data_IF_319820474648
#
_entry.id   IF_319820474648
#
_cell.length_a   1.000
_cell.length_b   1.000
_cell.length_c   1.000
_cell.angle_alpha   90.00
_cell.angle_beta   90.00
_cell.angle_gamma   90.00
#
_symmetry.space_group_name_H-M   'P 1'
#
loop_
_entity.id
_entity.type
_entity.pdbx_description
1 polymer ?
#
# COMPACT_ATOMS: atom_id res chain seq x y z
N UNK A 1 -3.07 -7.58 17.54
CA UNK A 1 -2.93 -6.72 16.17
C UNK A 1 -3.58 -7.01 15.68
N UNK A 2 -5.37 -5.96 15.14
CA UNK A 2 -6.49 -6.29 14.38
C UNK A 2 -5.95 -5.70 12.80
N UNK A 3 -6.20 -6.63 11.77
CA UNK A 3 -5.68 -6.15 10.74
C UNK A 3 -7.29 -5.68 9.51
N UNK A 4 -7.38 -4.52 9.14
CA UNK A 4 -8.27 -4.01 8.33
C UNK A 4 -7.31 -3.58 6.63
N UNK A 5 -8.35 -4.23 5.85
CA UNK A 5 -7.79 -3.20 4.47
C UNK A 5 -8.72 -2.00 4.22
N UNK A 6 -8.66 -1.01 3.47
CA UNK A 6 -9.14 0.09 2.67
C UNK A 6 -9.48 -0.40 1.98
N UNK A 7 -11.13 -0.84 1.46
CA UNK A 7 -11.82 -1.19 0.56
C UNK A 7 -11.78 -0.24 -0.72
N UNK A 8 -11.24 1.35 -0.39
CA UNK A 8 -11.36 2.10 -0.88
C UNK A 8 -9.74 2.53 -1.44
N UNK A 9 -9.63 2.59 -2.56
CA UNK A 9 -8.41 3.67 -3.21
C UNK A 9 -8.08 4.73 -2.91
N UNK A 10 -6.85 4.70 -2.60
CA UNK A 10 -6.69 6.09 -1.90
C UNK A 10 -4.86 6.82 -2.69
N UNK A 11 -4.85 7.72 -2.93
CA UNK A 11 -3.44 8.28 -3.39
C UNK A 11 -2.73 7.96 -2.45
N UNK A 12 -1.34 7.95 -2.28
CA UNK A 12 -0.20 7.52 -1.24
C UNK A 12 0.85 8.40 -2.05
N UNK A 13 1.66 8.82 -1.01
CA UNK A 13 2.99 9.14 -1.44
C UNK A 13 4.21 7.89 -1.00
N UNK A 14 5.02 7.92 -1.91
CA UNK A 14 6.04 7.19 -1.62
C UNK A 14 7.77 8.06 -1.71
N UNK A 15 8.53 7.64 -0.28
CA UNK A 15 9.54 8.58 -0.27
C UNK A 15 10.84 8.08 -1.27
N UNK A 16 10.86 8.33 -2.53
CA UNK A 16 11.95 8.73 -3.07
C UNK A 16 12.91 9.86 -2.90
N UNK A 17 13.37 10.27 -4.23
CA UNK A 17 14.09 11.42 -4.23
C UNK A 17 13.21 13.00 -4.08
N UNK A 18 11.19 12.78 -4.56
CA UNK A 18 10.83 13.41 -4.23
C UNK A 18 9.39 12.47 -3.67
N UNK A 19 8.43 13.25 -2.88
CA UNK A 19 6.97 12.70 -2.79
C UNK A 19 6.62 12.02 -4.41
N UNK A 20 6.68 10.84 -4.45
CA UNK A 20 5.54 10.20 -5.37
C UNK A 20 4.38 9.57 -5.03
N UNK A 21 3.38 10.41 -6.10
CA UNK A 21 2.40 9.95 -5.91
C UNK A 21 2.28 8.50 -6.54
N UNK A 22 1.14 7.35 -6.01
CA UNK A 22 0.77 6.22 -5.80
C UNK A 22 -0.42 5.99 -5.82
N UNK A 23 -1.15 4.98 -6.41
CA UNK A 23 -2.60 4.99 -5.99
C UNK A 23 -2.51 3.32 -5.57
N UNK A 24 -3.28 3.34 -4.46
CA UNK A 24 -3.22 1.50 -3.57
C UNK A 24 -4.40 1.76 -2.44
N UNK A 25 -4.18 0.39 -1.94
CA UNK A 25 -4.80 0.26 -0.32
C UNK A 25 -4.07 0.32 0.77
N UNK A 26 -4.87 0.95 1.67
CA UNK A 26 -4.69 0.39 3.15
C UNK A 26 -4.68 -0.47 3.44
N UNK A 27 -3.21 -0.42 4.46
CA UNK A 27 -3.53 -2.06 5.20
C UNK A 27 -3.18 -1.53 6.71
N UNK A 28 -4.33 -1.97 7.32
CA UNK A 28 -3.81 -1.15 8.85
C UNK A 28 -3.37 -2.90 9.95
N UNK A 29 -2.44 -2.50 10.20
CA UNK A 29 -2.25 -3.72 11.09
C UNK A 29 -1.79 -3.02 12.77
N UNK A 30 -2.92 -3.28 13.65
CA UNK A 30 -2.84 -2.53 15.28
C UNK A 30 -3.06 -1.27 14.50
N UNK A 31 -1.90 -0.43 15.32
CA UNK A 31 -1.93 1.06 15.05
C UNK A 31 -1.36 1.63 13.95
N UNK A 32 -0.70 0.18 13.08
CA UNK A 32 0.39 0.72 12.09
C UNK A 32 -0.44 0.67 11.11
N UNK A 33 0.07 1.72 9.96
CA UNK A 33 -0.74 2.24 8.64
C UNK A 33 0.40 1.40 7.59
N UNK A 34 -0.21 0.58 6.27
CA UNK A 34 0.79 0.85 5.67
C UNK A 34 -0.15 0.97 3.88
N UNK A 35 0.84 1.37 2.97
CA UNK A 35 -0.06 1.13 1.53
C UNK A 35 0.55 0.05 0.94
N UNK A 36 -0.14 -0.74 -0.25
CA UNK A 36 -0.03 -1.66 -0.70
C UNK A 36 -0.18 -1.20 -2.30
N UNK A 37 1.16 -0.84 -2.68
CA UNK A 37 0.55 -0.27 -4.39
C UNK A 37 1.31 -0.89 -5.62
N UNK A 38 0.79 -1.36 -6.17
CA UNK A 38 1.39 -1.85 -7.34
C UNK A 38 2.21 -1.24 -8.32
N UNK A 39 3.54 -1.37 -8.33
CA UNK A 39 4.65 -1.10 -9.17
C UNK A 39 5.16 -2.34 -10.26
N UNK A 40 4.99 -2.08 -11.20
CA UNK A 40 5.59 -3.11 -12.39
C UNK A 40 4.88 -4.15 -12.04
N UNK A 41 6.74 -4.61 -11.34
CA UNK A 41 6.38 -6.45 -11.17
C UNK A 41 6.12 -6.83 -9.13
N UNK A 42 5.94 -6.11 -8.84
CA UNK A 42 5.91 -6.10 -7.62
C UNK A 42 4.33 -5.89 -6.79
N UNK A 43 4.21 -5.60 -5.68
CA UNK A 43 3.42 -5.39 -4.92
C UNK A 43 4.32 -4.01 -3.82
N UNK A 44 4.33 -3.30 -3.61
CA UNK A 44 5.48 -2.17 -3.23
C UNK A 44 4.24 -2.09 -1.92
N UNK A 45 5.12 -2.70 -0.53
CA UNK A 45 4.40 -2.07 0.83
C UNK A 45 5.57 -0.92 1.43
N UNK A 46 4.72 0.20 2.00
CA UNK A 46 5.50 1.04 2.37
C UNK A 46 4.55 1.69 3.84
N UNK A 47 5.35 2.46 4.26
CA UNK A 47 4.60 2.97 5.67
C UNK A 47 3.63 3.97 5.42
N UNK A 48 2.83 4.20 5.92
CA UNK A 48 1.94 5.76 4.93
C UNK A 48 2.27 6.93 5.51
N UNK A 49 2.82 6.97 6.95
CA UNK A 49 3.39 8.51 7.06
C UNK A 49 4.02 9.11 7.21
N UNK A 50 5.66 8.13 6.52
CA UNK A 50 6.78 8.32 6.46
C UNK A 50 7.27 7.70 4.43
N UNK A 51 6.16 7.30 4.21
CA UNK A 51 6.53 6.90 2.48
C UNK A 51 7.54 5.63 2.26
N UNK A 52 8.37 5.16 3.85
CA UNK A 52 9.40 4.38 3.39
C UNK A 52 9.06 3.15 3.17
N UNK A 53 9.80 2.32 2.24
CA UNK A 53 9.11 1.32 1.93
C UNK A 53 9.62 -0.03 3.27
N UNK A 54 8.58 -0.54 3.14
CA UNK A 54 8.94 -1.75 3.91
C UNK A 54 9.25 -3.20 3.60
N UNK A 55 8.18 -3.81 2.77
CA UNK A 55 8.53 -4.58 1.79
C UNK A 55 8.03 -5.10 0.13
N UNK A 56 8.68 -5.60 -0.37
CA UNK A 56 8.17 -5.93 -1.62
C UNK A 56 7.36 -7.29 -1.41
N UNK A 57 6.02 -7.52 -2.98
CA UNK A 57 5.80 -8.66 -2.74
C UNK A 57 6.04 -8.68 -4.29
N UNK A 58 6.75 -10.03 -4.86
CA UNK A 58 6.91 -10.31 -6.24
C UNK A 58 5.62 -10.67 -7.10
N UNK A 59 5.11 -9.94 -8.03
CA UNK A 59 4.07 -10.56 -9.08
C UNK A 59 4.45 -11.48 -9.83
N UNK A 60 3.88 -12.86 -9.45
CA UNK A 60 4.28 -13.64 -10.07
C UNK A 60 2.67 -14.31 -10.41
N UNK A 61 2.55 -15.41 -11.50
CA UNK A 61 1.39 -15.65 -12.16
C UNK A 61 0.48 -16.13 -10.76
N UNK A 62 0.88 -16.62 -9.95
CA UNK A 62 -0.25 -17.30 -8.68
C UNK A 62 -0.66 -15.67 -7.81
N UNK A 63 -0.19 -14.59 -8.14
CA UNK A 63 -0.37 -13.80 -7.53
C UNK A 63 -1.36 -12.82 -8.46
N UNK A 64 -0.83 -12.81 -9.82
CA UNK A 64 -1.91 -11.74 -10.95
C UNK A 64 -3.37 -12.67 -10.72
N UNK A 65 -3.52 -14.09 -10.90
CA UNK A 65 -4.56 -14.50 -10.78
C UNK A 65 -5.24 -14.30 -9.22
N UNK A 66 -4.63 -14.58 -8.25
CA UNK A 66 -5.22 -14.19 -6.96
C UNK A 66 -5.21 -12.55 -6.58
N UNK A 67 -5.38 -11.67 -7.69
CA UNK A 67 -5.47 -10.19 -7.23
C UNK A 67 -6.72 -9.93 -8.67
N UNK A 68 -7.14 -10.78 -9.48
CA UNK A 68 -7.92 -10.82 -10.58
C UNK A 68 -9.43 -9.86 -10.51
N UNK A 69 -9.63 -10.16 -9.22
CA UNK A 69 -10.83 -9.20 -8.93
C UNK A 69 -10.78 -8.34 -7.71
N UNK A 70 -11.69 -7.43 -7.75
CA UNK A 70 -11.53 -6.35 -6.28
C UNK A 70 -12.32 -7.11 -5.01
N UNK A 71 -12.22 -8.25 -5.09
CA UNK A 71 -12.85 -8.97 -3.62
C UNK A 71 -11.70 -10.16 -3.82
N UNK A 72 -11.19 -10.93 -4.73
CA UNK A 72 -9.18 -11.81 -4.66
C UNK A 72 -8.75 -10.50 -3.56
N UNK A 73 -7.94 -8.92 -4.73
CA UNK A 73 -7.22 -8.29 -4.32
C UNK A 73 -7.60 -7.59 -2.48
N UNK A 74 -8.59 -7.36 -2.04
CA UNK A 74 -9.07 -7.56 -0.74
C UNK A 74 -8.45 -8.37 0.02
N UNK A 75 -8.85 -9.57 -0.02
CA UNK A 75 -8.66 -11.05 0.52
C UNK A 75 -7.29 -11.31 0.53
N UNK A 76 -6.42 -11.09 -0.71
CA UNK A 76 -4.71 -10.99 -0.80
C UNK A 76 -4.41 -10.39 0.45
N UNK A 77 -4.82 -8.98 0.26
CA UNK A 77 -4.14 -7.88 1.27
C UNK A 77 -4.35 -8.02 2.27
N UNK A 78 -5.66 -8.63 2.92
CA UNK A 78 -5.28 -9.20 4.30
C UNK A 78 -4.53 -10.33 4.63
N UNK A 79 -4.13 -11.04 3.68
CA UNK A 79 -3.42 -11.89 4.09
C UNK A 79 -1.67 -11.55 4.09
N UNK A 80 -1.47 -10.26 3.10
CA UNK A 80 -0.56 -9.27 2.83
C UNK A 80 -0.34 -8.97 4.67
N UNK A 81 -1.11 -8.43 4.98
CA UNK A 81 -1.27 -8.16 6.43
C UNK A 81 -1.03 -8.72 7.63
N UNK A 82 -1.30 -10.22 7.63
CA UNK A 82 -1.05 -10.98 8.36
C UNK A 82 0.56 -11.34 8.16
N UNK A 83 0.78 -11.27 7.29
CA UNK A 83 2.55 -11.11 6.94
C UNK A 83 3.38 -10.14 7.18
N UNK A 84 2.78 -9.02 7.46
CA UNK A 84 3.44 -7.93 8.26
C UNK A 84 3.33 -7.82 9.91
N UNK A 85 1.95 -8.24 9.87
CA UNK A 85 1.59 -8.41 11.46
C UNK A 85 2.97 -9.68 12.32
N UNK A 86 3.08 -10.64 11.41
CA UNK A 86 4.37 -11.03 11.30
C UNK A 86 5.66 -11.04 11.96
N UNK A 87 5.81 -9.90 10.99
CA UNK A 87 7.24 -8.94 10.90
C UNK A 87 7.67 -8.27 11.84
N UNK A 88 6.27 -7.68 12.22
CA UNK A 88 5.65 -6.52 13.54
C UNK A 88 6.31 -6.61 14.91
N UNK A 89 5.57 -7.95 15.07
CA UNK A 89 5.95 -8.77 16.09
C UNK A 89 7.09 -9.26 16.60
N UNK A 90 8.32 -9.29 15.87
CA UNK A 90 9.31 -9.88 15.56
C UNK A 90 10.19 -8.42 16.36
N UNK A 91 10.01 -7.16 15.44
CA UNK A 91 10.67 -6.24 15.73
C UNK A 91 10.74 -5.14 17.06
N UNK A 92 11.13 -5.34 17.95
CA UNK A 92 11.02 -4.22 19.90
C UNK A 92 10.85 -3.30 20.05
N UNK A 93 11.54 -2.56 18.35
CA UNK A 93 11.93 -1.26 18.53
C UNK A 93 11.19 -0.24 17.03
N UNK A 94 9.87 -0.95 17.13
CA UNK A 94 9.13 -0.49 15.64
C UNK A 94 9.09 0.58 15.25
N UNK A 95 8.51 1.24 17.00
CA UNK A 95 7.69 2.60 17.49
C UNK A 95 8.62 4.10 16.62
N UNK A 96 9.83 3.54 17.68
CA UNK A 96 11.66 4.14 17.43
C UNK A 96 11.52 4.49 16.00
N UNK A 97 12.01 3.27 15.17
CA UNK A 97 11.98 2.94 13.92
C UNK A 97 11.31 3.78 12.72
N UNK A 98 9.99 3.57 12.80
CA UNK A 98 8.90 4.33 12.26
C UNK A 98 9.20 6.20 12.50
N UNK A 99 9.56 6.53 14.21
CA UNK A 99 9.36 7.75 14.48
C UNK A 99 10.44 8.83 13.57
N UNK A 100 11.67 7.66 13.42
CA UNK A 100 13.17 8.08 13.20
C UNK A 100 12.66 8.25 11.48
N UNK A 101 11.90 7.41 10.91
CA UNK A 101 12.07 7.43 9.10
C UNK A 101 11.09 8.48 8.68
N UNK A 102 9.88 8.64 9.24
CA UNK A 102 9.30 9.86 9.19
C UNK A 102 9.75 10.68 9.88
N UNK A 103 11.22 11.14 10.54
CA UNK A 103 11.50 12.60 10.75
C UNK A 103 12.96 12.49 9.34
N UNK A 104 13.28 10.90 9.12
CA UNK A 104 14.34 11.38 7.96
C UNK A 104 13.70 11.63 6.68
N UNK A 105 12.32 11.33 6.52
CA UNK A 105 11.66 11.90 5.22
C UNK A 105 11.06 13.17 4.91
N UNK A 106 10.56 13.48 6.64
CA UNK A 106 10.34 15.26 6.60
C UNK A 106 11.41 15.83 6.04
N UNK A 107 12.51 15.64 6.80
CA UNK A 107 14.08 16.76 6.63
C UNK A 107 14.54 16.59 5.32
N UNK A 108 14.29 15.51 4.69
CA UNK A 108 14.66 15.95 2.92
C UNK A 108 13.60 15.78 2.55
N UNK A 109 12.54 15.78 2.14
CA UNK A 109 11.11 15.77 1.33
C UNK A 109 10.15 16.70 2.01
N UNK A 110 9.83 17.32 3.07
CA UNK A 110 9.53 18.64 3.51
C UNK A 110 8.37 17.92 3.76
N UNK A 111 6.71 18.61 4.28
CA UNK A 111 5.12 17.70 4.34
C UNK A 111 4.76 16.92 3.63
N UNK A 112 4.78 15.64 3.67
CA UNK A 112 4.33 14.57 2.69
C UNK A 112 2.46 15.22 2.20
N UNK A 113 2.31 15.34 1.34
CA UNK A 113 0.85 15.58 1.22
C UNK A 113 -0.11 14.71 1.57
N UNK A 114 -1.56 15.30 1.78
CA UNK A 114 -2.70 14.65 1.99
C UNK A 114 -2.94 13.12 1.27
N UNK A 115 -3.51 12.65 2.12
CA UNK A 115 -3.73 10.77 1.54
C UNK A 115 -5.72 11.25 1.29
N UNK A 116 -5.78 11.15 -0.16
CA UNK A 116 -6.90 11.39 -1.04
C UNK A 116 -7.71 9.98 -1.40
N UNK A 117 -8.63 9.76 -1.18
CA UNK A 117 -9.76 8.52 -1.86
C UNK A 117 -9.78 9.71 -2.96
N UNK A 118 -9.09 8.06 -4.33
CA UNK A 118 -9.40 8.16 -5.65
C UNK A 118 -10.56 7.45 -6.18
N UNK A 119 -11.37 7.91 -6.71
CA UNK A 119 -12.21 7.31 -7.76
C UNK A 119 -11.85 6.72 -8.76
N UNK A 120 -11.98 5.14 -8.62
CA UNK A 120 -11.85 4.14 -9.29
C UNK A 120 -13.10 3.81 -10.36
N UNK A 121 -14.11 4.44 -10.20
CA UNK A 121 -15.42 4.26 -11.16
C UNK A 121 -15.43 4.22 -12.12
N UNK A 122 -14.51 5.12 -13.31
CA UNK A 122 -14.24 5.64 -14.11
C UNK A 122 -12.96 4.11 -15.14
N UNK A 123 -12.91 3.15 -13.98
CA UNK A 123 -12.10 2.16 -14.47
C UNK A 123 -12.65 0.86 -14.99
N UNK A 124 -14.20 0.84 -14.79
CA UNK A 124 -15.05 0.11 -14.90
C UNK A 124 -16.06 0.68 -15.87
N UNK A 125 -15.93 1.79 -16.21
CA UNK A 125 -16.44 2.43 -17.40
C UNK A 125 -16.03 2.15 -18.65
N UNK A 126 -16.91 1.39 -19.29
CA UNK A 126 -16.18 0.93 -20.92
C UNK A 126 -15.17 -0.02 -20.91
N UNK A 127 -15.72 -0.75 -20.90
CA UNK A 127 -15.58 -2.23 -21.58
C UNK A 127 -17.02 -2.33 -22.40
N UNK A 128 -17.61 -1.75 -23.25
CA UNK A 128 -19.06 -1.81 -23.71
C UNK A 128 -18.27 -2.45 -25.16
N UNK A 129 -19.12 -2.70 -25.25
CA UNK A 129 -19.17 -4.08 -26.47
C UNK A 129 -18.63 -2.85 -28.01
N UNK A 130 -17.18 -2.86 -28.28
CA UNK A 130 -16.99 -2.81 -29.81
C UNK A 130 -16.56 -4.10 -30.27
N UNK A 131 -17.37 -4.85 -30.94
CA UNK A 131 -17.26 -5.35 -31.85
C UNK A 131 -16.64 -4.96 -32.77
N UNK A 132 -15.24 -5.53 -33.02
CA UNK A 132 -14.46 -5.07 -34.33
C UNK A 132 -14.59 -6.54 -35.43
#
# INVERSE_FOLDING_TARGET
MEIKVNEQAQRFYLAFDEWVPAVGHEIKVGKYRFCAIPLSKSINISEVTSGVHAMSIPIDFRIWMATSTKEDTMRFLEKAGEGLKRILKRQSNLDELLEKNKKIAFDRLGEMPPIEDVDTDWITAEISDVTH
#
